data_IF_884082094617
#
_entry.id   IF_884082094617
#
_cell.length_a   1.000
_cell.length_b   1.000
_cell.length_c   1.000
_cell.angle_alpha   90.00
_cell.angle_beta   90.00
_cell.angle_gamma   90.00
#
_symmetry.space_group_name_H-M   'P 1'
#
loop_
_entity.id
_entity.type
_entity.pdbx_description
1 polymer ?
#
# COMPACT_ATOMS: atom_id res chain seq x y z
N UNK A 1 -5.37 -36.45 31.41
CA UNK A 1 -6.01 -35.55 31.48
C UNK A 1 -6.46 -34.48 30.51
N UNK A 2 -7.30 -34.41 29.25
CA UNK A 2 -7.18 -33.59 28.77
C UNK A 2 -7.95 -32.33 29.05
N UNK A 3 -7.67 -31.13 29.30
CA UNK A 3 -8.15 -30.21 29.44
C UNK A 3 -8.02 -28.94 28.18
N UNK A 4 -8.85 -29.49 26.64
CA UNK A 4 -8.78 -28.37 25.57
C UNK A 4 -9.45 -27.45 25.92
N UNK A 5 -8.68 -25.88 25.64
CA UNK A 5 -9.65 -24.91 26.14
C UNK A 5 -9.14 -23.56 26.25
N UNK A 6 -9.60 -22.21 25.40
CA UNK A 6 -9.13 -21.28 25.41
C UNK A 6 -8.69 -20.50 24.61
N UNK A 7 -8.46 -20.75 23.49
CA UNK A 7 -8.60 -18.87 22.72
C UNK A 7 -7.14 -18.15 22.31
N UNK A 8 -5.91 -18.00 21.68
CA UNK A 8 -5.44 -17.37 21.44
C UNK A 8 -5.46 -17.34 19.58
N UNK A 9 -6.89 -16.94 19.48
CA UNK A 9 -6.55 -16.38 17.93
C UNK A 9 -6.46 -14.80 18.10
N UNK A 10 -5.25 -15.18 17.99
CA UNK A 10 -4.35 -13.59 18.05
C UNK A 10 -5.05 -12.94 16.91
N UNK A 11 -5.47 -11.98 16.96
CA UNK A 11 -5.53 -10.72 15.61
C UNK A 11 -4.55 -11.02 14.51
N UNK A 12 -4.70 -11.73 13.44
CA UNK A 12 -4.28 -11.81 12.45
C UNK A 12 -4.47 -10.29 11.23
N UNK A 13 -5.01 -9.70 11.95
CA UNK A 13 -5.11 -8.67 11.08
C UNK A 13 -4.02 -7.95 10.20
N UNK A 14 -3.47 -8.15 9.15
CA UNK A 14 -2.63 -7.67 8.26
C UNK A 14 -2.28 -5.52 8.80
N UNK A 15 -1.48 -5.29 8.90
CA UNK A 15 -1.30 -4.12 8.88
C UNK A 15 -1.98 -3.25 7.80
N UNK A 16 -2.92 -1.74 8.66
CA UNK A 16 -3.18 -1.72 7.81
C UNK A 16 -2.47 -0.78 6.33
N UNK A 17 -1.69 -0.29 6.66
CA UNK A 17 -0.37 0.78 5.92
C UNK A 17 0.24 -0.15 5.23
N UNK A 18 0.27 -1.89 5.58
CA UNK A 18 1.55 -2.57 4.54
C UNK A 18 0.58 -3.85 4.08
N UNK A 19 -0.39 -4.25 4.57
CA UNK A 19 -0.98 -5.26 4.16
C UNK A 19 -1.44 -5.34 2.44
N UNK A 20 -1.74 -6.45 2.25
CA UNK A 20 -1.75 -6.77 0.96
C UNK A 20 -3.48 -7.61 0.79
N UNK A 21 -3.77 -8.07 1.50
CA UNK A 21 -5.15 -8.21 1.55
C UNK A 21 -6.28 -7.16 1.26
N UNK A 22 -7.43 -7.62 0.52
CA UNK A 22 -8.43 -6.72 0.26
C UNK A 22 -9.18 -5.90 1.28
N UNK A 23 -9.06 -6.62 2.48
CA UNK A 23 -9.21 -5.83 3.74
C UNK A 23 -8.49 -4.83 4.09
N UNK A 24 -7.39 -5.38 3.91
CA UNK A 24 -6.27 -3.87 4.56
C UNK A 24 -5.94 -2.95 3.85
N UNK A 25 -6.40 -3.16 1.64
CA UNK A 25 -6.36 -2.54 1.07
C UNK A 25 -7.70 -1.49 1.36
N UNK A 26 -8.82 -2.30 1.76
CA UNK A 26 -10.22 -1.00 1.97
C UNK A 26 -10.22 -0.09 3.24
N UNK A 27 -9.55 -0.60 3.88
CA UNK A 27 -9.45 0.56 5.51
C UNK A 27 -8.17 0.94 4.78
N UNK A 28 -7.48 1.05 4.40
CA UNK A 28 -6.00 1.95 4.36
C UNK A 28 -6.73 2.72 3.18
N UNK A 29 -7.44 2.39 2.10
CA UNK A 29 -8.23 3.92 1.02
C UNK A 29 -8.93 4.67 1.74
N UNK A 30 -10.11 4.19 2.57
CA UNK A 30 -10.72 4.85 3.25
C UNK A 30 -10.16 6.33 4.66
N UNK A 31 -9.53 5.00 4.92
CA UNK A 31 -7.91 5.71 5.72
C UNK A 31 -7.86 7.31 5.34
N UNK A 32 -6.95 6.89 4.29
CA UNK A 32 -6.00 7.50 3.69
C UNK A 32 -7.36 8.94 3.25
N UNK A 33 -8.46 8.27 2.55
CA UNK A 33 -9.48 9.53 2.40
C UNK A 33 -9.72 10.51 3.53
N UNK A 34 -9.95 10.08 4.95
CA UNK A 34 -10.33 10.56 5.69
C UNK A 34 -9.57 11.57 6.51
N UNK A 35 -8.10 11.08 6.44
CA UNK A 35 -6.88 11.47 7.64
C UNK A 35 -6.24 12.29 6.82
N UNK A 36 -6.04 12.12 5.03
CA UNK A 36 -5.10 12.54 4.51
C UNK A 36 -5.81 13.27 3.61
N UNK A 37 -6.92 13.29 3.15
CA UNK A 37 -7.86 14.41 2.66
C UNK A 37 -8.89 15.24 3.35
N UNK A 38 -9.38 14.27 4.21
CA UNK A 38 -10.42 15.10 4.77
C UNK A 38 -11.66 15.18 4.25
N UNK A 39 -12.18 13.74 3.54
CA UNK A 39 -12.93 13.49 3.35
C UNK A 39 -13.83 12.41 3.55
N UNK A 40 -14.93 12.23 3.48
CA UNK A 40 -15.78 10.97 3.78
C UNK A 40 -16.26 10.36 2.20
N UNK A 41 -17.19 9.53 2.44
CA UNK A 41 -17.09 8.75 1.02
C UNK A 41 -18.50 9.63 0.32
N UNK A 42 -19.22 10.15 1.15
CA UNK A 42 -20.76 10.93 0.37
C UNK A 42 -20.24 12.00 -0.51
N UNK A 43 -19.47 12.75 0.18
CA UNK A 43 -18.93 14.15 -0.49
C UNK A 43 -17.79 13.73 -1.84
N UNK A 44 -16.71 12.44 -1.47
CA UNK A 44 -15.09 11.90 -2.11
C UNK A 44 -15.95 12.32 -3.68
N UNK A 45 -15.22 13.19 -4.06
CA UNK A 45 -14.63 13.51 -5.94
C UNK A 45 -14.00 12.23 -6.58
N UNK A 46 -14.08 11.86 -7.81
CA UNK A 46 -13.50 11.09 -8.20
C UNK A 46 -11.97 10.81 -7.81
N UNK A 47 -11.39 12.23 -8.07
CA UNK A 47 -9.83 12.43 -7.66
C UNK A 47 -9.80 12.46 -6.50
N UNK A 48 -10.35 12.54 -5.24
CA UNK A 48 -10.63 12.05 -3.70
C UNK A 48 -9.79 10.80 -3.95
N UNK A 49 -11.16 9.40 -4.31
CA UNK A 49 -10.52 8.44 -4.31
C UNK A 49 -9.47 8.01 -5.07
N UNK A 50 -9.20 8.60 -6.51
CA UNK A 50 -7.47 8.70 -6.95
C UNK A 50 -6.40 8.73 -5.95
N UNK A 51 -6.66 9.72 -5.28
CA UNK A 51 -5.59 10.07 -3.96
C UNK A 51 -5.34 9.12 -3.18
N UNK A 52 -6.89 9.15 -2.95
CA UNK A 52 -6.52 7.77 -1.40
C UNK A 52 -5.80 6.62 -1.74
N UNK A 53 -6.30 6.12 -3.40
CA UNK A 53 -5.56 5.00 -3.81
C UNK A 53 -4.23 4.80 -4.18
N UNK A 54 -3.98 5.93 -4.44
CA UNK A 54 -2.46 6.66 -4.40
C UNK A 54 -1.28 6.31 -3.54
N UNK A 55 -2.43 7.16 -2.08
CA UNK A 55 -1.09 7.04 -0.88
C UNK A 55 -1.59 5.56 -0.68
N UNK A 56 -2.34 4.83 -0.39
CA UNK A 56 -2.20 3.86 -0.33
C UNK A 56 -1.55 2.32 -0.82
N UNK A 57 -1.05 2.88 -1.71
CA UNK A 57 0.16 2.25 -2.94
C UNK A 57 1.43 3.05 -2.60
N UNK A 58 1.23 4.03 -2.56
CA UNK A 58 2.85 4.78 -1.80
C UNK A 58 3.31 4.01 -0.08
N UNK A 59 2.55 3.94 0.57
CA UNK A 59 2.83 3.16 1.86
C UNK A 59 3.87 1.83 1.90
N UNK A 60 2.99 1.06 1.04
CA UNK A 60 3.36 -0.40 0.62
C UNK A 60 4.81 -0.02 0.13
N UNK A 61 4.71 0.78 -0.89
CA UNK A 61 6.52 1.02 -1.69
C UNK A 61 7.25 1.81 -0.64
N UNK A 62 6.76 2.67 0.17
CA UNK A 62 7.88 3.22 1.22
C UNK A 62 8.39 2.65 2.06
N UNK A 63 7.37 1.29 2.52
CA UNK A 63 8.19 0.37 3.65
C UNK A 63 9.28 -0.44 3.13
N UNK A 64 9.26 -0.66 1.80
CA UNK A 64 9.67 -1.54 0.62
C UNK A 64 10.92 -0.74 0.11
N UNK A 65 10.96 0.45 0.17
CA UNK A 65 12.10 1.03 -0.33
C UNK A 65 13.49 1.45 1.00
N UNK A 66 12.58 1.77 2.04
CA UNK A 66 13.77 1.93 3.18
C UNK A 66 14.26 0.23 3.36
N UNK A 67 13.48 -0.74 3.52
CA UNK A 67 14.20 -1.51 3.85
C UNK A 67 15.18 -2.02 2.37
N UNK A 68 15.09 -1.12 1.34
CA UNK A 68 16.12 -1.39 0.06
C UNK A 68 17.14 -0.75 0.48
N UNK A 69 16.75 0.64 0.74
CA UNK A 69 18.35 1.56 1.15
C UNK A 69 18.93 1.22 2.43
N UNK A 70 18.23 0.84 3.71
CA UNK A 70 18.44 -0.42 4.61
C UNK A 70 19.86 -1.19 4.47
N UNK A 71 19.15 -2.10 3.43
CA UNK A 71 20.35 -3.28 2.68
C UNK A 71 21.33 -2.61 2.16
N UNK A 72 21.25 -1.74 1.29
CA UNK A 72 22.30 -1.09 0.05
C UNK A 72 23.10 -0.38 1.23
N UNK A 73 22.71 -0.05 2.27
CA UNK A 73 24.20 1.00 3.63
C UNK A 73 24.58 -0.07 4.09
N UNK A 74 24.13 -1.61 4.36
CA UNK A 74 24.51 -2.59 5.24
C UNK A 74 25.47 -3.21 4.92
N UNK A 75 24.92 -3.42 3.22
CA UNK A 75 26.10 -3.90 2.58
C UNK A 75 27.48 -3.04 1.89
N UNK A 76 27.10 -2.01 2.11
CA UNK A 76 28.12 -0.95 1.19
C UNK A 76 27.85 -1.66 0.04
N UNK A 77 26.90 -1.41 -0.38
CA UNK A 77 27.02 -1.93 -1.74
C UNK A 77 27.20 -0.43 -3.12
N UNK A 78 27.84 -1.09 -4.07
CA UNK A 78 28.07 -0.07 -5.29
C UNK A 78 26.99 0.54 -5.75
N UNK A 79 26.91 1.64 -5.56
CA UNK A 79 25.80 2.69 -6.42
C UNK A 79 26.43 2.62 -7.81
N UNK A 80 25.25 2.59 -8.86
CA UNK A 80 25.25 3.11 -10.08
C UNK A 80 23.87 3.90 -10.61
N UNK A 81 24.80 5.18 -10.40
CA UNK A 81 24.55 6.39 -11.22
C UNK A 81 24.12 6.80 -12.82
N UNK A 82 22.53 6.35 -12.91
CA UNK A 82 22.06 6.43 -14.73
C UNK A 82 21.87 8.06 -14.43
N UNK A 83 22.33 8.42 -15.64
CA UNK A 83 22.02 10.19 -15.97
C UNK A 83 21.81 10.15 -17.43
N UNK A 84 20.70 10.69 -17.57
CA UNK A 84 19.87 11.22 -18.63
C UNK A 84 19.22 12.71 -18.90
N UNK A 85 19.22 13.30 -19.72
CA UNK A 85 18.83 14.57 -19.93
C UNK A 85 17.44 14.65 -19.71
N UNK A 86 16.54 13.34 -19.77
CA UNK A 86 15.31 13.01 -19.91
C UNK A 86 14.68 11.74 -19.64
N UNK A 87 13.88 11.92 -18.43
CA UNK A 87 13.08 10.68 -18.10
C UNK A 87 11.52 10.75 -18.36
N UNK A 88 10.90 10.02 -19.41
CA UNK A 88 9.55 9.59 -20.07
C UNK A 88 8.71 9.08 -19.13
N UNK A 89 8.30 9.08 -17.63
CA UNK A 89 8.17 8.07 -17.18
C UNK A 89 6.68 7.81 -16.57
N UNK A 90 5.62 8.25 -17.18
CA UNK A 90 3.87 8.02 -17.74
C UNK A 90 3.34 8.06 -16.65
N UNK A 91 2.12 7.43 -16.54
CA UNK A 91 1.81 6.90 -14.93
C UNK A 91 1.84 6.22 -14.12
N UNK A 92 2.02 6.55 -12.93
CA UNK A 92 2.97 5.56 -12.34
C UNK A 92 1.92 4.62 -11.22
N UNK A 93 0.32 5.03 -10.88
CA UNK A 93 -0.50 4.32 -10.17
C UNK A 93 -0.07 2.84 -10.84
N UNK A 94 -1.10 2.58 -11.86
CA UNK A 94 -0.88 1.17 -12.72
C UNK A 94 0.26 0.40 -12.40
N UNK A 95 1.25 1.15 -13.10
CA UNK A 95 2.33 0.47 -12.96
C UNK A 95 2.89 -0.24 -11.48
N UNK A 96 2.54 0.75 -10.08
CA UNK A 96 3.36 0.48 -8.92
C UNK A 96 2.28 -0.61 -8.54
N UNK A 97 0.33 -0.80 -8.75
CA UNK A 97 -0.11 -2.02 -8.30
C UNK A 97 0.01 -2.98 -8.98
N UNK A 98 0.50 -3.29 -10.43
CA UNK A 98 1.28 -3.83 -10.87
C UNK A 98 2.46 -5.19 -10.07
N UNK A 99 3.24 -4.06 -10.12
CA UNK A 99 4.74 -4.43 -9.74
C UNK A 99 4.66 -4.91 -8.01
N UNK A 100 3.87 -4.48 -7.23
CA UNK A 100 3.26 -4.62 -5.61
C UNK A 100 2.33 -5.43 -5.79
N UNK A 101 2.02 -6.52 -7.30
CA UNK A 101 1.37 -7.88 -7.77
C UNK A 101 0.01 -7.61 -6.63
N UNK A 102 -0.61 -6.44 -6.72
CA UNK A 102 -2.12 -6.35 -5.52
C UNK A 102 -3.11 -6.00 -7.13
N UNK A 103 -3.25 -6.07 -8.52
CA UNK A 103 -4.27 -5.59 -9.06
C UNK A 103 -5.85 -6.06 -8.72
N UNK A 104 -5.10 -7.27 -8.85
CA UNK A 104 -7.08 -7.47 -8.05
C UNK A 104 -7.64 -7.50 -6.93
N UNK A 105 -6.54 -7.54 -5.75
CA UNK A 105 -7.11 -7.25 -4.18
C UNK A 105 -7.37 -5.49 -4.70
N UNK A 106 -6.73 -4.99 -5.24
CA UNK A 106 -7.38 -3.24 -5.38
C UNK A 106 -8.52 -3.27 -6.29
N UNK A 107 -8.66 -3.72 -7.31
CA UNK A 107 -9.77 -3.83 -8.36
C UNK A 107 -11.38 -4.21 -7.00
N UNK A 108 -10.85 -5.33 -6.29
CA UNK A 108 -12.09 -5.95 -6.00
C UNK A 108 -12.49 -4.94 -4.23
N UNK A 109 -11.27 -4.60 -3.73
CA UNK A 109 -11.19 -3.25 -2.78
C UNK A 109 -11.78 -2.39 -3.34
N UNK A 110 -12.03 -1.94 -4.55
CA UNK A 110 -12.61 -0.45 -5.13
C UNK A 110 -14.19 -1.35 -5.40
N UNK A 111 -14.51 -2.55 -5.82
CA UNK A 111 -15.55 -2.58 -6.36
C UNK A 111 -16.65 -2.55 -4.83
N UNK A 112 -16.33 -2.93 -3.89
CA UNK A 112 -17.36 -2.98 -2.54
C UNK A 112 -17.01 -1.83 -1.81
N UNK A 113 -16.64 -0.50 -2.15
CA UNK A 113 -16.35 0.53 -1.36
C UNK A 113 -17.59 1.28 -1.89
#
# INVERSE_FOLDING_TARGET
MIDPGGTQNRDLTEHTRTGLSVEALKRAILDNLFYIQGRFADVATQNDWYQALAYTVRDRLLNRWVQTAKTYKDQSSRTVCYMSAEYLLGPHLGNNIINLRIYDAVKEALTDL
#
